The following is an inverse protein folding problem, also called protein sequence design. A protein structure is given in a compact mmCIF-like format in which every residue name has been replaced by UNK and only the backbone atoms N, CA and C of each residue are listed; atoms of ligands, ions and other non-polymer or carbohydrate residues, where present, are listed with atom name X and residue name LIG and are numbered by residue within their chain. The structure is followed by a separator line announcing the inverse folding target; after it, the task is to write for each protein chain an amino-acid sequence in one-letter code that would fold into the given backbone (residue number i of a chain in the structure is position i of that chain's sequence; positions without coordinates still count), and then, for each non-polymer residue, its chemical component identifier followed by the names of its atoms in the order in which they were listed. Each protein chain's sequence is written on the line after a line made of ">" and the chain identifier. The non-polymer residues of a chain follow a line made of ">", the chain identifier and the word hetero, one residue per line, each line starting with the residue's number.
data_IF_630417606772
#
_entry.id   IF_630417606772
#
_cell.length_a   1.000
_cell.length_b   1.000
_cell.length_c   1.000
_cell.angle_alpha   90.00
_cell.angle_beta   90.00
_cell.angle_gamma   90.00
#
_symmetry.space_group_name_H-M   'P 1'
#
loop_
_entity.id
_entity.type
_entity.pdbx_description
1 polymer ?
#
# COMPACT_ATOMS: atom_id res chain seq x y z
N UNK A 1 14.38 28.11 -25.59
CA UNK A 1 15.00 26.49 -24.24
C UNK A 1 14.26 27.57 -22.86
N UNK A 2 13.39 26.83 -22.65
CA UNK A 2 12.55 26.61 -21.25
C UNK A 2 13.47 25.21 -20.49
N UNK A 3 14.05 25.61 -19.46
CA UNK A 3 14.81 24.67 -18.81
C UNK A 3 13.89 23.90 -18.35
N UNK A 4 14.07 22.00 -18.15
CA UNK A 4 13.03 20.73 -17.70
C UNK A 4 12.48 21.32 -16.28
N UNK A 5 11.78 21.80 -16.50
CA UNK A 5 10.71 21.94 -15.23
C UNK A 5 11.28 20.53 -14.28
N UNK A 6 11.06 20.23 -12.88
CA UNK A 6 11.45 19.28 -12.23
C UNK A 6 10.42 18.23 -12.40
N UNK A 7 11.00 17.07 -12.80
CA UNK A 7 9.82 16.20 -13.85
C UNK A 7 9.54 15.46 -12.23
N UNK A 8 7.89 15.16 -12.15
CA UNK A 8 7.49 14.31 -11.75
C UNK A 8 7.65 12.51 -12.36
N UNK A 9 7.50 11.66 -11.87
CA UNK A 9 7.05 10.38 -12.78
C UNK A 9 6.08 10.27 -13.63
N UNK A 10 5.33 10.74 -13.58
CA UNK A 10 4.14 10.67 -14.34
C UNK A 10 4.60 12.11 -15.70
N UNK A 11 5.28 13.27 -15.51
CA UNK A 11 5.18 14.36 -16.51
C UNK A 11 6.24 13.77 -17.41
N UNK A 12 6.77 13.08 -17.45
CA UNK A 12 7.94 12.37 -17.98
C UNK A 12 7.30 11.62 -19.35
N UNK A 13 6.26 10.78 -19.05
CA UNK A 13 6.19 9.76 -19.39
C UNK A 13 5.02 10.74 -20.45
N UNK A 14 4.13 11.46 -20.47
CA UNK A 14 3.19 12.59 -21.37
C UNK A 14 4.32 13.11 -22.05
N UNK A 15 5.38 13.61 -21.69
CA UNK A 15 6.15 14.39 -23.01
C UNK A 15 6.88 13.93 -23.74
N UNK A 16 7.34 12.40 -23.91
CA UNK A 16 7.66 11.68 -24.31
C UNK A 16 6.58 10.79 -25.69
N UNK A 17 5.20 11.02 -24.84
CA UNK A 17 4.19 11.00 -26.35
C UNK A 17 3.80 12.02 -27.16
N UNK A 18 4.29 13.01 -26.24
CA UNK A 18 4.14 14.53 -27.21
C UNK A 18 5.47 14.78 -28.14
N UNK A 19 6.31 14.61 -27.69
CA UNK A 19 7.73 14.32 -28.49
C UNK A 19 7.56 13.18 -29.92
N UNK A 20 6.81 12.26 -29.76
CA UNK A 20 7.37 10.74 -30.54
C UNK A 20 5.25 11.45 -31.51
N UNK A 21 4.59 12.30 -31.12
CA UNK A 21 3.79 12.31 -32.10
C UNK A 21 2.07 11.58 -31.43
N UNK A 22 2.52 10.49 -30.56
CA UNK A 22 1.87 9.60 -30.02
C UNK A 22 0.75 9.68 -29.06
N UNK A 23 -0.66 9.10 -29.05
CA UNK A 23 -1.40 9.31 -27.78
C UNK A 23 -1.60 8.24 -27.04
N UNK A 24 -2.23 8.75 -26.04
CA UNK A 24 -2.55 7.23 -25.08
C UNK A 24 -3.50 5.92 -25.78
N UNK A 25 -3.29 4.74 -25.59
CA UNK A 25 -3.66 4.01 -26.31
C UNK A 25 -4.80 3.66 -25.92
N UNK A 26 -4.98 3.31 -24.89
CA UNK A 26 -6.71 3.01 -24.02
C UNK A 26 -6.46 3.94 -22.50
N UNK A 27 -6.94 5.34 -22.79
CA UNK A 27 -7.10 5.94 -22.13
C UNK A 27 -8.68 5.38 -21.21
N UNK A 28 -9.63 5.35 -21.28
CA UNK A 28 -10.21 4.45 -20.55
C UNK A 28 -9.79 3.29 -19.66
N UNK A 29 -8.47 2.42 -19.99
CA UNK A 29 -8.02 2.09 -18.52
C UNK A 29 -6.69 2.45 -17.91
N UNK A 30 -6.76 4.06 -18.22
CA UNK A 30 -5.69 4.77 -17.53
C UNK A 30 -5.95 5.76 -16.48
N UNK A 31 -6.03 5.74 -15.11
CA UNK A 31 -6.36 6.97 -14.35
C UNK A 31 -5.25 7.60 -13.49
N UNK A 32 -5.94 8.50 -13.49
CA UNK A 32 -4.67 9.56 -12.18
C UNK A 32 -4.89 9.87 -10.75
N UNK A 33 -4.23 10.39 -10.09
CA UNK A 33 -4.76 10.90 -9.03
C UNK A 33 -3.41 11.92 -8.47
N UNK A 34 -3.87 12.38 -7.28
CA UNK A 34 -3.14 13.85 -6.73
C UNK A 34 -3.02 13.01 -5.31
N UNK A 35 -1.53 12.67 -4.99
CA UNK A 35 -1.60 12.49 -3.39
C UNK A 35 -0.09 12.30 -3.11
N UNK A 36 1.27 12.81 -4.01
CA UNK A 36 2.26 12.72 -3.14
C UNK A 36 2.70 14.13 -3.35
N UNK A 37 1.94 15.25 -4.14
CA UNK A 37 2.00 16.64 -3.89
C UNK A 37 0.72 17.72 -3.37
N UNK A 38 0.53 17.04 -2.33
CA UNK A 38 -0.69 17.81 -1.70
C UNK A 38 -0.59 17.93 -0.35
N UNK A 39 -0.66 19.22 0.39
CA UNK A 39 -0.49 19.77 1.44
C UNK A 39 -1.27 18.69 2.64
N UNK A 40 -0.73 18.13 3.77
CA UNK A 40 -1.36 17.30 4.78
C UNK A 40 -2.57 18.06 5.62
N UNK A 41 -2.66 19.52 5.54
CA UNK A 41 -3.61 20.36 5.81
C UNK A 41 -4.56 20.65 5.69
N UNK A 42 -4.42 20.43 4.14
CA UNK A 42 -5.68 20.97 3.20
C UNK A 42 -5.71 21.95 2.51
N UNK A 43 -4.93 22.69 2.93
CA UNK A 43 -4.60 24.63 2.06
C UNK A 43 -4.50 24.28 0.76
N UNK A 44 -5.08 25.46 0.49
CA UNK A 44 -4.92 25.93 -1.44
C UNK A 44 -3.43 25.29 -1.54
N UNK A 45 -3.46 25.37 -2.94
CA UNK A 45 -1.71 24.89 -3.51
C UNK A 45 -1.54 26.15 -4.00
N UNK A 46 -0.28 26.37 -3.72
CA UNK A 46 0.56 27.68 -4.16
C UNK A 46 1.10 26.88 -5.35
N UNK A 47 0.48 27.72 -6.45
CA UNK A 47 0.79 27.57 -8.25
C UNK A 47 2.51 27.88 -8.29
N UNK A 48 2.81 28.83 -7.93
CA UNK A 48 4.40 28.86 -8.01
C UNK A 48 5.02 28.43 -7.28
N UNK A 49 4.75 27.24 -6.54
CA UNK A 49 5.60 26.19 -5.83
C UNK A 49 5.59 24.92 -7.04
N UNK A 50 7.16 24.51 -6.71
CA UNK A 50 7.14 23.22 -7.01
C UNK A 50 6.17 21.89 -7.19
N UNK A 51 5.56 21.67 -6.11
CA UNK A 51 4.46 20.72 -6.03
C UNK A 51 3.56 21.62 -7.01
N UNK A 52 3.43 22.89 -6.82
CA UNK A 52 1.80 23.71 -7.62
C UNK A 52 2.02 23.27 -8.87
N UNK A 53 3.36 23.63 -10.08
CA UNK A 53 3.62 23.51 -11.06
C UNK A 53 3.57 21.89 -11.60
N UNK A 54 3.82 20.68 -10.79
CA UNK A 54 3.57 19.59 -11.17
C UNK A 54 2.32 18.66 -11.30
N UNK A 55 1.38 19.43 -10.13
CA UNK A 55 -0.26 19.11 -10.45
C UNK A 55 -0.42 19.58 -10.98
N UNK A 56 -0.24 21.36 -11.63
CA UNK A 56 -0.61 22.05 -13.20
C UNK A 56 -0.24 20.75 -14.46
N UNK A 57 0.75 20.31 -14.19
CA UNK A 57 1.48 19.63 -15.45
C UNK A 57 0.72 18.27 -15.91
N UNK A 58 0.43 18.13 -14.46
CA UNK A 58 -0.76 16.53 -14.28
C UNK A 58 -2.32 17.04 -14.89
N UNK A 59 -2.71 17.89 -14.74
CA UNK A 59 -3.91 18.07 -15.15
C UNK A 59 -3.86 18.77 -16.28
N UNK A 60 -2.70 19.15 -16.99
CA UNK A 60 -2.62 19.58 -18.30
C UNK A 60 -2.43 18.63 -19.50
N UNK A 61 -1.93 16.92 -18.83
CA UNK A 61 -1.50 16.47 -19.61
C UNK A 61 -2.68 15.40 -19.77
N UNK A 62 -3.12 15.29 -18.22
CA UNK A 62 -4.43 14.75 -18.33
C UNK A 62 -5.79 14.86 -18.85
N UNK A 63 -6.06 16.07 -19.32
CA UNK A 63 -6.71 16.78 -20.21
C UNK A 63 -6.32 16.63 -22.10
N UNK A 64 -5.35 16.70 -22.21
CA UNK A 64 -4.65 17.13 -23.37
C UNK A 64 -4.59 15.24 -23.99
N UNK A 65 -4.26 14.57 -22.99
CA UNK A 65 -4.39 12.87 -23.37
C UNK A 65 -5.55 12.25 -22.93
N UNK A 66 -7.10 12.80 -22.40
CA UNK A 66 -8.37 12.17 -22.31
C UNK A 66 -7.93 10.98 -20.91
N UNK A 67 -6.87 11.38 -20.25
CA UNK A 67 -6.90 10.75 -18.88
C UNK A 67 -8.02 10.70 -18.21
N UNK A 68 -8.51 10.24 -17.27
CA UNK A 68 -9.58 10.68 -16.18
C UNK A 68 -8.60 10.93 -14.92
N UNK A 69 -8.83 12.05 -14.16
CA UNK A 69 -7.69 12.29 -13.04
C UNK A 69 -8.77 12.98 -12.02
N UNK A 70 -8.43 12.23 -10.28
CA UNK A 70 -8.80 13.15 -9.66
C UNK A 70 -7.90 13.38 -9.03
N UNK A 71 -8.54 14.64 -9.04
CA UNK A 71 -7.50 15.82 -8.82
C UNK A 71 -7.79 16.37 -6.98
N UNK A 72 -7.08 17.26 -7.28
CA UNK A 72 -6.92 17.76 -5.79
C UNK A 72 -8.45 18.74 -5.26
N UNK A 73 -9.17 18.04 -4.17
CA UNK A 73 -10.09 18.31 -3.92
C UNK A 73 -11.11 18.02 -4.23
N UNK A 74 -11.20 17.39 -5.17
CA UNK A 74 -12.14 16.58 -6.50
C UNK A 74 -12.78 15.45 -5.33
N UNK A 75 -14.19 15.07 -6.05
CA UNK A 75 -14.57 13.73 -5.24
C UNK A 75 -13.50 12.33 -6.02
N UNK A 76 -13.50 11.47 -4.90
CA UNK A 76 -12.44 10.09 -5.42
C UNK A 76 -11.06 10.48 -5.62
N UNK A 77 -10.52 11.73 -4.93
CA UNK A 77 -9.57 12.02 -4.58
C UNK A 77 -8.86 10.88 -3.38
N UNK A 78 -7.60 10.84 -3.41
CA UNK A 78 -6.94 10.02 -2.31
C UNK A 78 -5.59 9.14 -3.13
N UNK A 79 -4.81 8.67 -2.18
CA UNK A 79 -4.14 8.00 -2.21
C UNK A 79 -3.92 7.26 -3.13
N UNK A 80 -2.97 6.61 -4.06
CA UNK A 80 -3.70 6.01 -5.22
C UNK A 80 -3.64 4.45 -5.27
N UNK A 81 -3.13 3.98 -4.08
CA UNK A 81 -3.13 2.32 -3.35
C UNK A 81 -4.64 2.04 -2.62
N UNK A 82 -5.25 3.20 -2.15
CA UNK A 82 -6.49 3.39 -1.37
C UNK A 82 -7.69 3.75 -2.11
N UNK A 83 -7.62 4.83 -3.54
CA UNK A 83 -8.80 5.10 -4.12
C UNK A 83 -8.93 3.71 -5.14
N UNK A 84 -7.62 3.24 -5.70
CA UNK A 84 -7.83 2.06 -7.13
C UNK A 84 -9.27 0.97 -6.38
N UNK A 85 -9.19 0.27 -5.24
CA UNK A 85 -10.35 -0.36 -4.59
C UNK A 85 -11.13 -0.01 -3.91
N UNK A 86 -11.25 1.18 -3.86
CA UNK A 86 -12.36 1.73 -3.16
C UNK A 86 -13.56 2.24 -4.28
N UNK A 87 -12.90 2.64 -5.81
CA UNK A 87 -13.32 3.10 -6.71
C UNK A 87 -13.82 1.78 -7.69
N UNK A 88 -13.49 0.17 -7.49
CA UNK A 88 -13.76 -0.81 -8.15
C UNK A 88 -12.90 -0.78 -9.41
N UNK A 89 -11.21 0.05 -9.33
CA UNK A 89 -10.62 -0.18 -10.38
C UNK A 89 -9.64 -1.52 -10.31
N UNK A 90 -9.68 -1.85 -8.66
CA UNK A 90 -9.07 -3.12 -8.56
C UNK A 90 -9.73 -4.62 -8.53
N UNK A 91 -9.74 -5.56 -9.82
CA UNK A 91 -10.43 -6.33 -9.46
C UNK A 91 -9.49 -7.67 -9.57
N UNK A 92 -10.21 -8.91 -9.30
CA UNK A 92 -9.07 -9.90 -9.72
C UNK A 92 -8.59 -10.58 -11.29
N UNK A 93 -7.83 -11.06 -11.40
CA UNK A 93 -7.20 -11.21 -12.85
C UNK A 93 -6.38 -10.37 -13.59
N UNK A 94 -6.64 -8.84 -12.96
CA UNK A 94 -6.03 -7.96 -13.73
C UNK A 94 -4.55 -7.71 -13.52
N UNK A 95 -3.57 -7.37 -14.48
CA UNK A 95 -2.63 -6.65 -14.58
C UNK A 95 -2.49 -5.58 -14.08
N UNK A 96 -2.52 -4.93 -13.12
CA UNK A 96 -2.53 -3.69 -12.73
C UNK A 96 -0.64 -3.06 -12.72
N UNK A 97 -0.43 -1.81 -13.16
CA UNK A 97 1.06 -0.98 -12.97
C UNK A 97 0.66 0.50 -12.80
N UNK A 98 1.44 0.49 -12.07
CA UNK A 98 1.54 2.22 -11.36
C UNK A 98 3.07 2.63 -11.50
N UNK A 99 3.07 4.15 -11.53
CA UNK A 99 4.62 4.69 -11.37
C UNK A 99 5.01 4.58 -9.96
N UNK A 100 4.36 3.68 -8.90
CA UNK A 100 4.58 3.69 -7.76
C UNK A 100 5.07 2.73 -7.14
N UNK A 101 5.91 2.01 -6.14
CA UNK A 101 6.52 1.22 -5.71
C UNK A 101 5.46 -0.01 -5.34
N UNK A 102 4.74 0.19 -4.64
CA UNK A 102 3.27 -0.20 -3.46
C UNK A 102 2.42 -0.74 -4.31
N UNK A 103 1.99 -0.77 -5.54
CA UNK A 103 0.86 -0.95 -6.44
C UNK A 103 0.98 -2.22 -6.28
N UNK A 104 2.14 -3.24 -5.69
CA UNK A 104 1.78 -4.69 -5.08
C UNK A 104 0.29 -4.72 -4.11
N UNK A 105 -0.30 -3.56 -3.51
CA UNK A 105 -1.19 -3.49 -3.01
C UNK A 105 -2.36 -4.10 -3.42
N UNK A 106 -2.45 -3.87 -4.71
CA UNK A 106 -3.72 -4.60 -5.20
C UNK A 106 -3.58 -6.15 -5.69
N UNK A 107 -2.78 -6.44 -5.47
CA UNK A 107 -2.91 -8.00 -5.58
C UNK A 107 -3.15 -8.46 -4.27
N UNK A 108 -3.93 -8.15 -3.35
CA UNK A 108 -4.70 -8.68 -2.59
C UNK A 108 -5.61 -9.24 -2.92
N UNK A 109 -6.39 -8.63 -3.99
CA UNK A 109 -7.24 -9.22 -4.91
C UNK A 109 -7.23 -9.99 -5.96
N UNK A 110 -6.13 -10.65 -5.96
CA UNK A 110 -5.60 -11.95 -6.79
C UNK A 110 -5.33 -11.20 -8.39
N UNK A 111 -4.69 -9.98 -8.23
CA UNK A 111 -4.36 -8.98 -9.52
C UNK A 111 -2.66 -9.18 -9.21
N UNK A 112 -2.26 -9.32 -10.84
CA UNK A 112 -0.88 -9.33 -10.74
C UNK A 112 -0.47 -7.75 -10.63
N UNK A 113 -0.05 -7.19 -9.81
CA UNK A 113 0.10 -5.46 -9.54
C UNK A 113 1.72 -5.26 -8.88
N UNK A 114 2.35 -4.49 -9.68
CA UNK A 114 3.62 -3.83 -9.54
C UNK A 114 3.96 -2.59 -9.97
N UNK A 115 4.85 -1.99 -9.73
CA UNK A 115 5.40 -0.70 -9.69
C UNK A 115 6.58 -0.88 -11.42
N UNK A 116 6.24 0.41 -12.15
CA UNK A 116 7.02 0.72 -13.23
C UNK A 116 7.91 2.01 -12.94
N UNK A 117 8.58 1.69 -14.00
CA UNK A 117 9.48 3.06 -13.94
C UNK A 117 8.90 4.00 -14.78
N UNK A 118 9.56 5.73 -14.85
CA UNK A 118 8.80 6.42 -15.83
C UNK A 118 8.76 6.19 -17.23
N UNK A 119 9.87 5.11 -17.82
CA UNK A 119 9.76 4.99 -18.96
C UNK A 119 8.69 4.15 -19.66
N UNK A 120 8.78 3.29 -18.57
CA UNK A 120 7.99 2.10 -18.47
C UNK A 120 6.39 2.59 -18.67
N UNK A 121 6.29 3.70 -17.63
CA UNK A 121 4.85 4.13 -18.09
C UNK A 121 4.32 5.06 -19.42
N UNK A 122 5.31 5.83 -19.67
CA UNK A 122 5.18 6.05 -21.01
C UNK A 122 4.77 5.02 -22.32
N UNK A 123 5.90 3.50 -22.25
CA UNK A 123 5.10 2.55 -22.82
C UNK A 123 4.14 1.76 -22.99
N UNK A 124 3.89 2.12 -21.52
CA UNK A 124 2.66 1.40 -21.17
C UNK A 124 0.95 2.18 -21.76
N UNK A 125 1.40 3.35 -21.76
CA UNK A 125 0.80 4.63 -22.16
C UNK A 125 0.64 4.47 -23.62
N UNK A 126 1.48 4.07 -24.30
CA UNK A 126 1.88 4.40 -25.56
C UNK A 126 0.99 2.88 -26.36
N UNK A 127 1.28 1.44 -25.82
CA UNK A 127 0.84 0.02 -25.87
C UNK A 127 0.25 -0.66 -25.24
N UNK A 128 -0.11 -0.53 -24.02
CA UNK A 128 -1.07 -1.35 -22.96
C UNK A 128 -0.09 -2.47 -22.90
N UNK A 129 1.32 -2.87 -23.69
CA UNK A 129 2.16 -4.01 -23.07
C UNK A 129 3.46 -3.39 -22.20
N UNK A 130 4.21 -4.75 -21.62
CA UNK A 130 5.56 -4.17 -20.93
C UNK A 130 6.51 -5.35 -21.53
N UNK A 131 7.32 -4.98 -21.02
CA UNK A 131 8.83 -5.96 -22.01
C UNK A 131 9.11 -6.09 -20.22
N UNK A 132 8.54 -7.76 -19.74
CA UNK A 132 9.67 -8.35 -18.74
C UNK A 132 10.76 -9.04 -19.14
N UNK A 133 11.91 -8.66 -18.54
CA UNK A 133 13.29 -9.96 -18.39
C UNK A 133 12.95 -10.89 -18.70
N UNK A 134 12.27 -11.79 -17.81
CA UNK A 134 11.66 -12.87 -17.58
C UNK A 134 10.25 -13.27 -16.74
N UNK A 135 9.91 -14.46 -17.15
CA UNK A 135 8.39 -14.98 -15.65
C UNK A 135 9.30 -15.03 -14.30
N UNK A 136 8.74 -13.76 -13.56
CA UNK A 136 9.85 -13.96 -12.42
C UNK A 136 8.84 -15.59 -11.22
N UNK A 137 9.75 -15.42 -10.40
CA UNK A 137 9.34 -17.40 -9.93
C UNK A 137 8.17 -17.09 -8.71
N UNK A 138 7.88 -18.13 -8.48
CA UNK A 138 7.13 -18.11 -7.62
C UNK A 138 7.25 -18.66 -6.20
N UNK A 139 6.73 -17.28 -5.18
CA UNK A 139 7.10 -17.39 -3.45
C UNK A 139 6.07 -17.65 -2.90
N UNK A 140 5.37 -19.17 -2.75
CA UNK A 140 4.45 -19.40 -1.02
C UNK A 140 4.82 -19.33 -0.25
N UNK A 141 4.00 -18.15 0.67
CA UNK A 141 4.14 -18.17 1.83
C UNK A 141 2.86 -18.58 2.57
N UNK A 142 2.75 -19.78 3.43
CA UNK A 142 1.98 -19.92 4.54
C UNK A 142 1.85 -19.36 6.19
N UNK A 143 0.95 -18.96 5.96
CA UNK A 143 0.39 -18.08 7.50
C UNK A 143 -0.59 -19.06 8.00
N UNK A 144 -0.42 -19.78 9.21
CA UNK A 144 -1.02 -21.09 10.02
C UNK A 144 -1.39 -20.33 11.25
N UNK A 145 -2.26 -20.77 12.12
CA UNK A 145 -2.67 -20.10 13.26
C UNK A 145 -3.75 -19.34 13.28
N UNK A 146 -3.94 -18.87 14.22
CA UNK A 146 -5.06 -17.68 14.60
C UNK A 146 -4.34 -16.34 15.88
N UNK A 147 -4.23 -15.44 14.77
CA UNK A 147 -3.86 -13.99 15.40
C UNK A 147 -3.89 -14.03 16.77
N UNK A 148 -3.30 -13.73 17.83
CA UNK A 148 -3.22 -13.27 19.32
C UNK A 148 -3.84 -11.89 19.38
N UNK A 149 -4.58 -11.41 20.36
CA UNK A 149 -5.30 -10.50 20.69
C UNK A 149 -4.12 -9.59 20.75
N UNK A 150 -4.38 -7.91 20.14
CA UNK A 150 -3.29 -7.05 19.72
C UNK A 150 -2.89 -7.22 18.56
N UNK A 151 -2.55 -8.52 17.96
CA UNK A 151 -1.91 -8.91 16.79
C UNK A 151 -3.00 -8.68 15.42
N UNK A 152 -2.51 -8.04 14.48
CA UNK A 152 -2.41 -7.80 13.22
C UNK A 152 -2.06 -8.01 12.02
N UNK A 153 -2.65 -7.55 10.58
CA UNK A 153 -1.48 -8.27 9.46
C UNK A 153 -0.62 -7.15 9.40
N UNK A 154 -0.32 -6.15 9.77
CA UNK A 154 0.81 -5.51 9.65
C UNK A 154 2.30 -6.27 10.54
N UNK A 155 1.99 -6.92 11.43
CA UNK A 155 2.70 -7.87 12.60
C UNK A 155 2.83 -8.87 11.84
N UNK A 156 1.72 -9.73 10.76
CA UNK A 156 2.06 -10.62 9.83
C UNK A 156 3.32 -10.59 8.92
N UNK A 157 3.07 -9.18 8.27
CA UNK A 157 3.83 -9.25 7.35
C UNK A 157 5.22 -8.33 8.01
N UNK A 158 5.43 -7.96 8.60
CA UNK A 158 7.11 -7.69 9.20
C UNK A 158 7.16 -8.40 10.09
N UNK A 159 6.97 -9.76 10.29
CA UNK A 159 7.60 -11.01 10.92
C UNK A 159 8.30 -11.53 9.52
N UNK A 160 7.46 -11.64 8.72
CA UNK A 160 7.77 -12.34 7.08
C UNK A 160 8.87 -11.47 6.49
N UNK A 161 8.55 -10.52 6.56
CA UNK A 161 10.15 -9.69 6.19
C UNK A 161 11.23 -9.67 7.00
N UNK A 162 10.87 -9.71 8.76
CA UNK A 162 11.75 -10.21 9.35
C UNK A 162 12.80 -11.27 9.08
N UNK A 163 11.95 -12.12 8.61
CA UNK A 163 12.32 -13.82 8.30
C UNK A 163 13.19 -13.72 6.91
N UNK A 164 12.73 -13.05 6.10
CA UNK A 164 13.24 -13.31 4.76
C UNK A 164 13.91 -12.11 4.32
N UNK A 165 14.19 -10.76 5.12
CA UNK A 165 15.03 -9.95 4.97
C UNK A 165 14.78 -8.67 3.64
N UNK A 166 15.34 -8.05 3.56
CA UNK A 166 15.08 -6.99 2.59
C UNK A 166 15.23 -7.81 1.42
N UNK A 167 15.96 -8.53 0.63
CA UNK A 167 15.84 -9.09 -0.19
C UNK A 167 15.27 -10.55 -0.78
N UNK A 168 14.51 -10.89 0.32
CA UNK A 168 14.45 -12.46 0.17
C UNK A 168 13.79 -12.74 -0.55
N UNK A 169 12.32 -11.94 -1.13
CA UNK A 169 11.21 -11.90 -2.18
C UNK A 169 12.29 -11.33 -3.77
N UNK A 170 13.34 -10.97 -4.06
CA UNK A 170 13.64 -10.71 -5.31
C UNK A 170 13.95 -11.39 -5.98
N UNK A 171 13.59 -11.41 -7.22
CA UNK A 171 13.04 -12.34 -8.28
C UNK A 171 11.98 -13.54 -8.07
N UNK A 172 11.02 -13.19 -7.39
CA UNK A 172 9.74 -13.71 -7.24
C UNK A 172 8.59 -12.67 -6.99
N UNK A 173 7.35 -13.38 -7.23
CA UNK A 173 6.40 -13.08 -6.82
C UNK A 173 5.87 -13.47 -5.98
N UNK A 174 5.44 -13.47 -5.04
CA UNK A 174 5.09 -13.68 -3.50
C UNK A 174 3.46 -14.18 -3.36
N UNK A 175 2.95 -15.05 -3.22
CA UNK A 175 1.79 -15.74 -2.78
C UNK A 175 1.14 -16.04 -1.19
N UNK A 176 0.36 -15.39 -0.87
CA UNK A 176 0.24 -15.52 0.80
C UNK A 176 -1.31 -16.49 1.11
N UNK A 177 -1.35 -17.02 1.64
CA UNK A 177 -2.01 -18.26 1.88
C UNK A 177 -2.36 -18.85 3.42
N UNK A 178 -2.55 -19.48 3.48
CA UNK A 178 -3.31 -20.35 5.06
C UNK A 178 -3.94 -19.70 5.42
N UNK A 179 -4.63 -20.39 6.98
CA UNK A 179 -5.54 -20.46 7.80
C UNK A 179 -5.62 -18.91 8.08
N UNK A 180 -4.79 -17.99 8.94
CA UNK A 180 -4.21 -16.97 8.74
C UNK A 180 -5.09 -16.11 7.85
N UNK A 181 -4.74 -15.95 6.77
CA UNK A 181 -4.76 -15.20 5.55
C UNK A 181 -5.88 -15.37 5.09
N UNK A 182 -6.63 -16.46 5.09
CA UNK A 182 -8.47 -16.58 4.78
C UNK A 182 -8.70 -16.08 5.70
N UNK A 183 -8.78 -16.11 6.72
CA UNK A 183 -9.54 -15.08 8.12
C UNK A 183 -9.54 -13.67 7.80
N UNK A 184 -8.34 -13.29 7.10
CA UNK A 184 -8.48 -11.50 6.71
C UNK A 184 -9.28 -10.75 6.15
N UNK A 185 -10.03 -9.92 6.77
CA UNK A 185 -10.44 -8.76 5.84
C UNK A 185 -9.85 -7.89 4.79
N UNK A 186 -10.15 -7.74 4.12
CA UNK A 186 -9.29 -6.83 2.65
C UNK A 186 -8.96 -5.62 2.93
N UNK A 187 -8.95 -5.34 4.01
CA UNK A 187 -7.86 -3.84 4.41
C UNK A 187 -6.70 -4.74 4.66
N UNK A 188 -7.13 -5.48 5.59
CA UNK A 188 -5.70 -6.35 6.58
C UNK A 188 -4.85 -7.55 5.06
N UNK A 189 -5.46 -7.80 4.20
CA UNK A 189 -4.73 -8.34 3.00
C UNK A 189 -4.58 -7.55 2.22
N UNK A 190 -4.87 -6.30 1.86
CA UNK A 190 -4.61 -5.10 1.40
C UNK A 190 -3.16 -4.54 2.06
N UNK A 191 -2.68 -4.43 3.18
CA UNK A 191 -1.80 -4.22 3.97
C UNK A 191 -0.50 -5.14 3.87
N UNK A 192 -0.91 -6.53 3.96
CA UNK A 192 0.38 -7.44 3.61
C UNK A 192 0.71 -7.41 2.28
N UNK A 193 -0.35 -7.77 0.80
CA UNK A 193 0.23 -7.10 -0.34
C UNK A 193 1.31 -5.88 -0.61
N UNK A 194 0.69 -4.92 -0.02
CA UNK A 194 1.64 -3.28 -0.14
C UNK A 194 2.76 -3.87 0.09
N UNK A 195 3.00 -4.44 1.56
CA UNK A 195 4.28 -4.23 2.10
C UNK A 195 5.40 -6.12 1.18
N UNK A 196 4.85 -6.12 0.23
CA UNK A 196 5.75 -7.14 0.28
C UNK A 196 6.70 -6.36 -0.82
N UNK A 197 6.83 -5.23 -1.44
CA UNK A 197 8.37 -4.85 -1.98
C UNK A 197 9.32 -4.40 -0.84
N UNK A 198 9.28 -4.62 -0.04
CA UNK A 198 9.92 -4.66 1.21
C UNK A 198 11.04 -5.50 1.31
N UNK A 199 10.29 -6.77 1.48
CA UNK A 199 11.21 -8.12 0.93
C UNK A 199 11.57 -7.86 0.22
N UNK A 200 11.73 -6.96 -1.41
CA UNK A 200 12.57 -6.88 -2.34
C UNK A 200 11.40 -8.07 -3.62
N UNK A 201 10.01 -8.77 -3.28
CA UNK A 201 9.45 -9.01 -4.42
C UNK A 201 8.49 -8.38 -5.58
N UNK A 202 8.64 -8.81 -7.00
CA UNK A 202 8.11 -8.00 -7.20
C UNK A 202 6.39 -7.61 -7.72
N UNK A 203 6.05 -8.40 -6.81
CA UNK A 203 4.44 -8.21 -6.44
C UNK A 203 4.03 -9.14 -5.22
N UNK A 204 2.75 -8.95 -4.62
CA UNK A 204 2.60 -9.36 -3.75
C UNK A 204 1.15 -9.79 -3.87
N UNK A 205 0.64 -11.56 -3.75
CA UNK A 205 -1.00 -11.65 -4.14
C UNK A 205 -1.35 -12.56 -3.25
N UNK A 206 -2.96 -12.39 -3.09
CA UNK A 206 -3.89 -13.62 -2.51
C UNK A 206 -4.87 -13.64 -3.04
N UNK A 207 -5.21 -15.28 -2.88
CA UNK A 207 -6.39 -15.80 -4.20
C UNK A 207 -7.32 -14.90 -3.91
N UNK A 208 -8.47 -14.48 -5.00
CA UNK A 208 -9.76 -14.17 -4.31
C UNK A 208 -10.48 -15.32 -3.79
N UNK A 209 -11.27 -14.84 -3.17
CA UNK A 209 -12.28 -15.42 -2.56
C UNK A 209 -13.69 -14.91 -2.07
N UNK A 210 -14.44 -15.06 -1.05
CA UNK A 210 -15.55 -14.81 -1.06
C UNK A 210 -15.90 -13.45 -0.06
N UNK A 211 -14.25 -13.28 0.44
CA UNK A 211 -14.21 -11.78 1.28
C UNK A 211 -13.71 -11.01 0.39
N UNK A 212 -13.27 -10.80 -0.57
CA UNK A 212 -12.55 -10.39 -2.11
C UNK A 212 -14.07 -10.08 -2.69
N UNK A 213 -14.61 -10.60 -3.21
CA UNK A 213 -16.44 -10.88 -3.63
C UNK A 213 -16.98 -10.16 -2.93
N UNK A 214 -17.56 -10.00 -1.64
CA UNK A 214 -18.65 -9.36 -0.48
C UNK A 214 -17.40 -8.08 -0.83
N UNK A 215 -16.61 -7.58 -0.47
CA UNK A 215 -15.93 -6.57 -0.65
C UNK A 215 -16.53 -5.85 -2.25
N UNK A 216 -16.08 -6.27 -3.27
CA UNK A 216 -16.76 -6.10 -4.39
C UNK A 216 -17.66 -5.29 -4.65
N UNK A 217 -18.97 -6.42 -4.27
CA UNK A 217 -20.21 -6.06 -4.21
C UNK A 217 -20.35 -4.87 -2.95
N UNK A 218 -20.09 -5.21 -2.61
CA UNK A 218 -20.42 -4.11 -0.80
C UNK A 218 -20.28 -2.56 -1.21
N UNK A 219 -20.65 -1.75 -1.75
CA UNK A 219 -21.13 -0.73 -1.71
C UNK A 219 -20.76 0.11 -3.27
N UNK A 220 -20.37 1.49 -3.01
CA UNK A 220 -20.34 2.34 -4.49
C UNK A 220 -18.96 2.60 -4.88
N UNK A 221 -18.92 1.30 -6.04
CA UNK A 221 -17.77 0.79 -6.81
C UNK A 221 -17.97 1.29 -8.02
N UNK A 222 -18.27 2.57 -8.68
CA UNK A 222 -18.36 2.89 -10.16
C UNK A 222 -17.60 2.55 -11.18
N UNK A 223 -16.86 1.58 -10.78
CA UNK A 223 -16.12 0.94 -12.10
C UNK A 223 -15.51 -0.55 -12.04
N UNK A 224 -16.62 -0.88 -10.94
CA UNK A 224 -16.83 -2.59 -10.75
C UNK A 224 -18.14 -3.19 -11.39
N UNK A 225 -17.87 -4.50 -11.96
CA UNK A 225 -19.36 -5.04 -12.77
C UNK A 225 -20.65 -4.77 -11.83
N UNK A 226 -21.38 -4.70 -11.82
CA UNK A 226 -22.76 -4.64 -11.43
C UNK A 226 -23.57 -6.25 -11.78
N UNK A 227 -24.88 -6.44 -10.85
CA UNK A 227 -25.61 -7.36 -11.10
C UNK A 227 -25.05 -8.61 -11.41
N UNK A 228 -26.50 -8.84 -13.05
CA UNK A 228 -25.73 -10.69 -13.69
C UNK A 228 -24.25 -10.51 -13.78
N UNK A 229 -23.38 -9.03 -14.05
CA UNK A 229 -22.16 -9.05 -14.64
C UNK A 229 -21.10 -9.60 -13.47
N UNK A 230 -21.36 -8.64 -12.25
CA UNK A 230 -20.83 -9.24 -11.25
C UNK A 230 -20.84 -11.18 -10.85
N UNK A 231 -21.77 -11.28 -10.94
CA UNK A 231 -21.98 -12.69 -10.89
C UNK A 231 -21.57 -13.82 -11.38
N UNK A 232 -21.52 -13.43 -12.86
CA UNK A 232 -20.50 -14.05 -14.04
C UNK A 232 -19.11 -13.68 -13.21
N UNK A 233 -18.67 -12.81 -13.69
CA UNK A 233 -17.00 -12.63 -13.18
C UNK A 233 -16.55 -13.21 -11.93
N UNK A 234 -17.67 -13.48 -10.57
CA UNK A 234 -17.43 -14.22 -9.59
C UNK A 234 -17.18 -15.93 -9.80
N UNK A 235 -18.28 -16.05 -10.61
CA UNK A 235 -18.09 -17.54 -11.25
C UNK A 235 -16.29 -17.66 -11.93
N UNK A 236 -15.85 -16.67 -12.64
CA UNK A 236 -14.43 -17.01 -13.47
C UNK A 236 -13.64 -16.22 -12.46
N UNK A 237 -13.66 -15.77 -11.24
CA UNK A 237 -12.29 -15.47 -10.32
C UNK A 237 -12.27 -15.93 -9.52
N UNK A 238 -13.34 -17.21 -9.08
CA UNK A 238 -13.40 -18.49 -8.19
C UNK A 238 -12.37 -19.56 -8.14
N UNK A 239 -11.86 -19.24 -10.05
CA UNK A 239 -10.63 -20.05 -10.88
C UNK A 239 -9.00 -19.63 -10.66
N UNK A 240 -9.48 -18.06 -10.10
CA UNK A 240 -7.91 -17.84 -10.33
C UNK A 240 -7.27 -18.39 -9.05
N UNK A 241 -6.70 -18.87 -8.63
CA UNK A 241 -6.18 -19.64 -7.89
C UNK A 241 -5.20 -20.72 -7.65
N UNK A 242 -4.07 -21.12 -7.28
CA UNK A 242 -3.24 -21.84 -7.03
C UNK A 242 -3.59 -23.64 -7.39
N UNK A 243 -3.56 -23.83 -7.82
CA UNK A 243 -4.16 -25.65 -7.65
C UNK A 243 -3.44 -26.38 -6.32
N UNK A 244 -2.25 -25.98 -6.08
CA UNK A 244 -1.28 -27.16 -5.01
C UNK A 244 -0.90 -25.78 -4.68
N UNK A 245 0.09 -26.15 -3.43
CA UNK A 245 1.81 -25.27 -2.81
C UNK A 245 2.37 -25.90 -3.15
N UNK A 246 2.54 -27.16 -3.94
CA UNK A 246 3.95 -27.97 -4.67
C UNK A 246 4.16 -27.32 -5.98
N UNK A 247 3.20 -26.64 -6.40
CA UNK A 247 3.24 -25.71 -7.50
C UNK A 247 4.42 -24.35 -7.51
N UNK A 248 5.10 -23.82 -6.30
CA UNK A 248 5.87 -22.43 -6.10
C UNK A 248 7.16 -23.13 -5.98
N UNK A 249 7.78 -22.31 -6.59
CA UNK A 249 9.56 -22.22 -6.91
C UNK A 249 9.97 -22.27 -5.74
N UNK A 250 9.51 -21.49 -4.55
CA UNK A 250 9.98 -21.38 -3.30
C UNK A 250 8.70 -21.38 -2.29
N UNK A 251 9.23 -21.99 -0.92
CA UNK A 251 7.83 -22.24 -0.14
C UNK A 251 8.46 -21.55 1.19
N UNK A 252 7.85 -20.78 2.13
CA UNK A 252 7.80 -20.27 3.02
C UNK A 252 7.16 -20.64 3.98
N UNK A 253 6.81 -20.18 5.54
CA UNK A 253 5.96 -21.17 6.40
C UNK A 253 6.03 -19.71 7.79
N UNK A 254 5.02 -19.29 8.25
CA UNK A 254 4.93 -18.36 9.57
C UNK A 254 3.55 -18.94 10.54
N UNK A 255 4.05 -19.16 11.52
CA UNK A 255 2.80 -19.77 12.46
C UNK A 255 2.71 -18.15 13.28
N UNK A 256 1.43 -17.67 12.86
CA UNK A 256 0.67 -16.25 13.58
C UNK A 256 0.26 -16.73 15.12
N UNK A 257 0.25 -17.97 15.38
CA UNK A 257 -0.23 -18.78 17.13
C UNK A 257 0.41 -18.10 18.12
N UNK A 258 1.70 -17.72 17.62
CA UNK A 258 2.45 -17.30 18.56
C UNK A 258 3.45 -15.66 18.59
N UNK A 259 2.99 -15.53 17.49
CA UNK A 259 3.41 -13.48 17.05
C UNK A 259 2.98 -13.07 18.07
N UNK A 260 3.88 -12.13 18.29
CA UNK A 260 3.55 -11.16 19.19
C UNK A 260 3.26 -9.96 18.19
N UNK A 261 3.24 -8.19 18.55
CA UNK A 261 3.20 -7.37 18.15
C UNK A 261 4.58 -7.33 17.69
N UNK A 262 4.97 -6.82 16.49
CA UNK A 262 6.16 -6.35 16.17
C UNK A 262 6.36 -5.04 15.94
N UNK A 263 7.44 -4.66 15.83
CA UNK A 263 8.04 -2.96 15.94
C UNK A 263 9.15 -3.12 14.89
N UNK A 264 9.25 -2.11 14.18
CA UNK A 264 10.31 -2.02 13.16
C UNK A 264 11.51 -0.50 13.80
N UNK A 265 12.93 -1.03 13.98
CA UNK A 265 13.68 -0.48 14.96
C UNK A 265 14.86 0.30 14.14
N UNK A 266 15.04 -0.33 12.82
CA UNK A 266 15.84 0.35 12.07
C UNK A 266 15.25 1.32 10.95
N UNK A 267 16.27 1.48 9.82
CA UNK A 267 16.18 1.95 8.60
C UNK A 267 15.51 1.28 7.86
N UNK A 268 14.82 -0.31 7.62
CA UNK A 268 14.28 -0.80 6.67
C UNK A 268 12.86 -1.62 7.72
N UNK A 269 12.11 -1.97 7.20
CA UNK A 269 11.36 -3.19 7.47
C UNK A 269 11.33 -4.54 8.17
N UNK A 270 13.00 -4.86 7.52
CA UNK A 270 13.41 -6.22 7.45
C UNK A 270 14.19 -5.92 9.22
N UNK A 271 14.66 -4.93 9.68
CA UNK A 271 14.89 -4.36 10.68
C UNK A 271 13.86 -4.68 11.92
N UNK A 272 13.36 -5.49 12.79
CA UNK A 272 11.92 -5.03 13.36
C UNK A 272 12.38 -6.70 14.36
N UNK A 273 11.70 -5.87 15.45
CA UNK A 273 11.51 -6.87 16.36
C UNK A 273 10.24 -7.03 17.03
N UNK A 274 9.81 -7.82 17.97
CA UNK A 274 8.48 -8.18 18.91
C UNK A 274 8.53 -6.91 19.40
N UNK A 275 7.21 -6.29 19.87
CA UNK A 275 7.38 -5.03 20.83
C UNK A 275 7.92 -5.39 22.39
N UNK A 276 7.94 -6.44 22.89
CA UNK A 276 8.27 -7.23 24.35
C UNK A 276 9.49 -7.53 24.19
N UNK A 277 10.32 -7.20 23.35
CA UNK A 277 11.96 -7.72 22.98
C UNK A 277 12.66 -6.64 23.46
N UNK A 278 14.18 -6.91 23.19
CA UNK A 278 14.99 -5.41 22.87
C UNK A 278 15.58 -5.09 21.62
N UNK A 279 15.96 -3.76 21.47
CA UNK A 279 16.68 -3.56 20.28
C UNK A 279 18.39 -4.33 20.19
N UNK A 280 18.36 -5.19 18.89
CA UNK A 280 18.80 -6.42 18.67
C UNK A 280 20.53 -5.72 18.68
N UNK A 281 21.90 -6.84 19.31
CA UNK A 281 23.29 -6.40 18.96
C UNK A 281 23.02 -6.43 17.25
N UNK A 282 23.64 -5.56 16.54
CA UNK A 282 23.76 -5.53 14.86
C UNK A 282 24.24 -6.68 14.39
N UNK A 283 23.88 -7.47 13.43
CA UNK A 283 24.71 -8.33 12.90
C UNK A 283 25.26 -8.15 11.59
N UNK A 284 25.54 -6.91 11.40
CA UNK A 284 26.55 -6.63 10.59
C UNK A 284 26.58 -4.79 10.22
N UNK A 285 27.55 -4.29 9.02
CA UNK A 285 27.46 -3.03 9.01
C UNK A 285 26.11 -2.15 8.94
N UNK A 286 25.39 -2.48 8.15
CA UNK A 286 24.05 -2.22 7.47
C UNK A 286 23.37 -2.08 9.01
N UNK A 287 23.63 -2.69 9.62
CA UNK A 287 22.55 -2.71 11.36
C UNK A 287 22.98 -1.63 12.30
N UNK A 288 24.48 -1.37 12.01
CA UNK A 288 25.40 -0.86 13.21
C UNK A 288 25.48 0.57 12.68
N UNK A 289 25.21 1.26 11.14
CA UNK A 289 24.64 2.00 10.57
C UNK A 289 23.12 2.52 11.16
N UNK A 290 22.33 1.84 11.14
CA UNK A 290 21.15 1.92 11.41
C UNK A 290 21.12 2.11 12.83
N UNK A 291 21.29 1.41 13.53
CA UNK A 291 21.37 1.91 14.82
C UNK A 291 21.98 3.41 15.39
N UNK A 292 23.35 3.13 15.09
CA UNK A 292 23.64 5.14 14.97
C UNK A 292 22.53 6.14 14.21
N UNK A 293 22.10 5.92 13.11
CA UNK A 293 20.86 6.89 12.89
C UNK A 293 19.73 7.04 13.26
N UNK A 294 19.18 5.87 13.98
CA UNK A 294 17.94 5.67 14.88
C UNK A 294 18.56 6.22 16.05
N UNK A 295 19.97 6.16 16.35
CA UNK A 295 20.65 6.80 17.75
C UNK A 295 19.78 6.20 19.10
N UNK A 296 19.93 4.23 18.30
CA UNK A 296 19.43 3.13 19.09
C UNK A 296 20.64 2.63 19.91
N UNK A 297 20.64 2.01 21.29
CA UNK A 297 21.22 1.08 22.20
C UNK A 297 20.81 -0.10 22.13
N UNK A 298 22.06 -1.16 21.54
CA UNK A 298 21.92 -2.51 21.90
C UNK A 298 21.19 -3.17 22.81
N UNK A 299 20.09 -3.72 23.68
CA UNK A 299 19.75 -4.00 24.55
C UNK A 299 18.68 -3.80 25.63
N UNK A 300 18.43 -2.24 24.63
CA UNK A 300 17.55 -1.24 24.84
C UNK A 300 16.11 -2.12 25.17
N UNK A 301 15.31 -2.24 25.78
CA UNK A 301 13.68 -3.01 25.52
C UNK A 301 12.87 -1.77 24.91
N UNK A 302 12.89 -2.27 24.02
CA UNK A 302 11.81 -1.57 23.04
C UNK A 302 10.77 -0.70 23.53
N UNK A 303 10.20 -1.10 24.67
CA UNK A 303 8.93 -0.59 25.68
C UNK A 303 9.82 0.95 25.92
N UNK A 304 11.10 0.66 25.96
CA UNK A 304 11.94 1.73 26.96
C UNK A 304 12.02 2.98 25.97
N UNK A 305 11.85 2.39 24.37
CA UNK A 305 12.18 3.51 23.78
C UNK A 305 11.44 4.50 23.70
N UNK A 306 11.48 6.12 23.91
CA UNK A 306 10.84 7.49 24.51
C UNK A 306 9.96 7.27 22.56
N UNK A 307 9.04 7.77 22.82
CA UNK A 307 8.08 8.30 21.56
C UNK A 307 7.52 9.70 21.70
N UNK A 308 8.17 10.35 20.62
CA UNK A 308 7.67 11.53 20.67
C UNK A 308 6.62 12.07 19.62
N UNK A 309 6.50 11.37 18.55
CA UNK A 309 5.68 11.64 17.61
C UNK A 309 4.82 10.19 17.11
N UNK A 310 3.42 10.41 16.80
CA UNK A 310 2.83 9.14 16.62
C UNK A 310 1.81 9.68 14.78
N UNK A 311 2.13 8.87 13.86
CA UNK A 311 1.66 8.92 12.48
C UNK A 311 0.61 7.76 12.36
N UNK A 312 -1.03 8.27 11.88
CA UNK A 312 -1.75 6.86 11.85
C UNK A 312 -1.86 7.60 10.43
N UNK A 313 -1.61 6.45 9.37
CA UNK A 313 -1.95 6.55 8.30
C UNK A 313 -1.16 5.88 7.07
N UNK A 314 -1.02 7.02 6.03
CA UNK A 314 -0.61 5.84 4.71
C UNK A 314 -1.05 5.40 3.91
N UNK A 315 -0.71 4.96 2.71
CA UNK A 315 -0.61 3.90 1.63
C UNK A 315 -1.16 2.23 1.99
N UNK A 316 0.08 2.36 3.03
CA UNK A 316 -0.63 1.00 4.15
C UNK A 316 -2.04 0.71 4.38
N UNK A 317 -1.93 1.51 5.62
CA UNK A 317 -2.67 1.56 6.64
C UNK A 317 -3.54 2.92 6.75
N UNK A 318 -4.00 3.13 6.14
CA UNK A 318 -5.32 4.11 5.95
C UNK A 318 -7.02 4.75 5.45
N UNK A 319 -7.22 3.51 5.69
CA UNK A 319 -8.90 2.61 5.52
C UNK A 319 -9.56 3.12 6.84
N UNK A 320 -10.68 2.82 6.83
CA UNK A 320 -11.61 3.33 7.62
C UNK A 320 -11.65 2.46 8.91
N UNK A 321 -11.50 1.19 8.35
CA UNK A 321 -11.17 -0.06 9.47
C UNK A 321 -10.15 0.55 10.77
N UNK A 322 -8.86 0.63 10.19
CA UNK A 322 -7.39 1.11 10.34
C UNK A 322 -7.73 2.29 11.22
N UNK A 323 -8.33 3.27 10.74
CA UNK A 323 -8.96 4.91 12.09
C UNK A 323 -9.58 4.15 13.28
N UNK A 324 -10.57 3.34 12.64
CA UNK A 324 -11.21 3.24 13.64
C UNK A 324 -10.81 2.04 14.51
N UNK A 325 -9.83 1.31 14.26
CA UNK A 325 -9.09 0.47 15.68
C UNK A 325 -8.31 0.99 16.31
N UNK A 326 -7.43 2.39 15.61
CA UNK A 326 -6.61 3.07 16.26
C UNK A 326 -7.54 4.05 17.13
N UNK A 327 -9.17 4.70 17.11
CA UNK A 327 -9.85 5.14 17.59
C UNK A 327 -10.33 4.62 19.37
N UNK A 328 -10.60 3.26 18.62
CA UNK A 328 -10.75 2.35 19.98
C UNK A 328 -9.74 2.09 20.68
N UNK A 329 -8.63 2.24 20.57
CA UNK A 329 -7.45 2.51 21.34
C UNK A 329 -7.45 3.58 22.40
N UNK A 330 -7.68 4.95 21.68
CA UNK A 330 -7.03 5.87 22.15
C UNK A 330 -8.45 6.43 23.31
N UNK A 331 -9.78 5.57 22.37
CA UNK A 331 -10.83 6.13 23.72
C UNK A 331 -10.44 5.89 25.26
N UNK A 332 -11.14 6.53 26.17
CA UNK A 332 -10.83 6.95 27.39
C UNK A 332 -9.49 6.87 28.04
N UNK A 333 -8.65 6.79 26.85
CA UNK A 333 -7.20 7.62 27.32
C UNK A 333 -6.91 8.64 27.39
N UNK A 334 -7.50 9.73 27.09
CA UNK A 334 -7.83 11.28 27.36
C UNK A 334 -6.16 11.31 28.79
N UNK A 335 -5.62 12.12 27.55
CA UNK A 335 -4.84 13.57 28.54
C UNK A 335 -4.27 13.80 29.69
N UNK A 336 -5.10 12.64 30.37
CA UNK A 336 -3.83 12.53 32.21
C UNK A 336 -2.61 12.69 32.17
N UNK A 337 -2.33 11.51 31.79
CA UNK A 337 -0.91 10.77 31.49
C UNK A 337 0.00 11.50 30.30
N UNK A 338 0.19 12.85 30.37
CA UNK A 338 1.76 13.20 29.51
C UNK A 338 2.50 11.67 29.53
N UNK A 339 2.45 10.37 28.53
CA UNK A 339 3.42 9.88 28.62
C UNK A 339 4.76 10.73 27.88
N UNK A 340 5.49 10.60 29.08
CA UNK A 340 6.51 11.83 29.07
C UNK A 340 7.33 11.90 27.56
N UNK A 341 7.07 11.43 26.55
CA UNK A 341 7.82 11.70 25.27
C UNK A 341 7.16 12.08 23.97
N UNK A 342 5.87 11.83 24.62
CA UNK A 342 4.90 11.92 22.83
C UNK A 342 4.79 13.26 22.78
N UNK A 343 4.68 14.76 21.99
CA UNK A 343 4.09 15.60 21.80
C UNK A 343 3.30 15.91 20.74
N UNK A 344 3.03 14.96 19.78
CA UNK A 344 1.71 15.11 18.98
C UNK A 344 1.88 13.49 18.12
N UNK A 345 0.52 13.50 18.49
CA UNK A 345 -0.63 12.59 17.06
C UNK A 345 -0.77 13.41 15.99
N UNK A 346 -0.58 12.63 14.66
CA UNK A 346 -1.32 13.36 13.25
C UNK A 346 -2.23 11.93 12.76
N UNK A 347 -3.18 12.45 12.18
CA UNK A 347 -3.98 11.48 11.55
C UNK A 347 -3.95 11.76 9.71
N UNK A 348 -4.12 10.88 9.17
CA UNK A 348 -4.34 11.20 7.39
C UNK A 348 -4.97 9.98 7.18
N UNK A 349 -6.39 10.33 6.90
CA UNK A 349 -7.16 8.98 6.02
C UNK A 349 -6.46 9.05 4.66
N UNK A 350 -7.05 8.25 4.02
CA UNK A 350 -6.51 7.54 3.14
C UNK A 350 -7.19 8.61 1.60
N UNK A 351 -8.19 8.70 1.26
CA UNK A 351 -9.31 9.29 0.89
C UNK A 351 -10.19 10.09 0.72
N UNK A 352 -10.84 11.16 0.19
CA UNK A 352 -11.87 11.69 1.16
C UNK A 352 -12.76 10.87 1.09
N UNK A 353 -13.26 9.62 0.83
CA UNK A 353 -14.58 9.17 1.39
C UNK A 353 -14.51 8.15 2.83
N UNK A 354 -13.15 8.30 2.92
CA UNK A 354 -12.64 7.48 4.33
C UNK A 354 -12.63 9.13 4.96
N UNK A 355 -12.07 10.32 4.81
CA UNK A 355 -12.70 11.52 5.54
C UNK A 355 -13.95 11.54 5.73
N UNK A 356 -14.85 11.81 4.66
CA UNK A 356 -16.52 11.62 5.36
C UNK A 356 -17.07 10.69 6.04
N UNK A 357 -16.42 9.30 5.73
CA UNK A 357 -17.19 8.40 6.90
C UNK A 357 -16.10 8.83 8.32
N UNK A 358 -15.22 8.89 8.43
CA UNK A 358 -14.08 9.35 10.12
C UNK A 358 -14.93 10.43 9.95
N UNK A 359 -15.33 11.16 9.42
CA UNK A 359 -16.65 13.01 10.47
C UNK A 359 -17.62 12.48 10.79
N UNK A 360 -18.07 11.51 10.03
CA UNK A 360 -19.47 11.09 10.01
C UNK A 360 -19.61 9.93 11.62
N UNK A 361 -18.69 9.54 11.93
CA UNK A 361 -18.50 8.45 12.92
C UNK A 361 -17.58 9.07 14.16
N UNK A 362 -17.56 9.91 14.59
CA UNK A 362 -16.59 11.14 15.33
C UNK A 362 -15.27 10.47 15.70
N UNK A 363 -14.91 10.19 14.33
CA UNK A 363 -12.99 9.77 14.66
C UNK A 363 -12.46 11.12 15.17
N UNK A 364 -12.72 11.93 14.08
CA UNK A 364 -11.94 13.18 14.02
C UNK A 364 -11.78 14.52 15.09
N UNK A 365 -12.90 13.81 16.16
CA UNK A 365 -12.77 15.01 17.04
C UNK A 365 -12.28 14.85 18.59
N UNK A 366 -11.98 13.31 19.03
CA UNK A 366 -11.40 13.23 20.02
C UNK A 366 -9.68 12.75 20.35
N UNK A 367 -9.14 13.51 19.39
CA UNK A 367 -7.56 13.71 19.13
C UNK A 367 -6.62 14.59 19.75
N UNK A 368 -6.61 15.62 20.15
CA UNK A 368 -6.40 16.73 20.85
C UNK A 368 -6.70 16.61 22.10
#
# INVERSE_FOLDING_TARGET
>A
DRPPGPRSHLAAGFDGLREAGRRVRRPGLTFATVDHNVPTDGRPIDEFSLSGQQLKALETNCREFGVPLFGYQQSGQGIVHVIGPQLGLTLPGLTLVCGDSHTSTHGAFGALAFGIGTTEVEHVLATQTLRTPGKPKSLGIEVSGRLQRGVTAKDVILAVIRKLGASGGTGFVAEYYGETIASLPMHARMTICNMSIEMGARAGMIAPDDVTFAYIAEGDRPYAPQGEELERWISEWRLLRTDSPDAFDRRESLEAGSLQPQVSWGTTPAMTADVTGSVPEPADKSEERALMYMDLRPGTPMQDIPVNVVFIGSCTNSRIEDLRDAARLAEGKASGERSAGARSARQSAGSGAGRARGTRSRVSRGWL
#
